data_IF_317767555156
#
_entry.id   IF_317767555156
#
_cell.length_a   1.000
_cell.length_b   1.000
_cell.length_c   1.000
_cell.angle_alpha   90.00
_cell.angle_beta   90.00
_cell.angle_gamma   90.00
#
_symmetry.space_group_name_H-M   'P 1'
#
loop_
_entity.id
_entity.type
_entity.pdbx_description
1 polymer ?
#
# COMPACT_ATOMS: atom_id res chain seq x y z
N UNK A 1 -17.25 11.40 3.20
CA UNK A 1 -17.42 12.57 3.88
C UNK A 1 -18.17 13.63 2.55
N UNK A 2 -17.80 13.58 1.29
CA UNK A 2 -18.36 14.93 0.16
C UNK A 2 -20.01 14.70 0.43
N UNK A 3 -20.75 13.85 0.88
CA UNK A 3 -22.24 13.66 0.82
C UNK A 3 -22.70 14.26 2.06
N UNK A 4 -21.67 14.20 3.31
CA UNK A 4 -22.24 15.24 3.93
C UNK A 4 -21.77 16.96 4.01
N UNK A 5 -20.88 16.98 3.71
CA UNK A 5 -20.12 18.15 2.69
C UNK A 5 -21.12 18.83 2.03
N UNK A 6 -21.47 18.32 0.84
CA UNK A 6 -22.65 18.80 0.48
C UNK A 6 -23.90 18.76 1.01
N UNK A 7 -24.57 18.52 1.62
CA UNK A 7 -25.60 18.96 2.43
C UNK A 7 -25.37 20.30 3.63
N UNK A 8 -24.03 20.66 4.04
CA UNK A 8 -23.55 21.55 4.38
C UNK A 8 -23.27 22.82 3.49
N UNK A 9 -23.91 22.57 1.97
CA UNK A 9 -23.28 23.62 1.29
C UNK A 9 -21.82 24.11 1.42
N UNK A 10 -21.02 22.80 1.16
CA UNK A 10 -19.59 23.26 1.02
C UNK A 10 -18.65 22.34 0.17
N UNK A 11 -18.80 22.98 -1.23
CA UNK A 11 -18.25 22.49 -2.06
C UNK A 11 -16.24 21.79 -1.32
N UNK A 12 -16.44 20.51 -1.47
CA UNK A 12 -15.13 20.64 -1.58
C UNK A 12 -14.60 18.26 -2.36
N UNK A 13 -13.25 17.96 -2.40
CA UNK A 13 -13.17 17.11 -2.75
C UNK A 13 -13.32 15.84 -1.63
N UNK A 14 -13.55 14.73 -1.27
CA UNK A 14 -13.57 13.81 -0.11
C UNK A 14 -12.10 13.79 0.90
N UNK A 15 -11.11 14.12 -0.05
CA UNK A 15 -9.82 13.98 0.79
C UNK A 15 -9.75 15.34 1.83
N UNK A 16 -10.03 16.96 0.78
CA UNK A 16 -9.81 17.76 1.21
C UNK A 16 -10.78 18.07 2.47
N UNK A 17 -12.26 17.64 2.50
CA UNK A 17 -12.96 17.80 3.30
C UNK A 17 -12.65 16.85 4.57
N UNK A 18 -11.87 15.50 4.67
CA UNK A 18 -11.32 15.15 5.15
C UNK A 18 -9.97 15.49 6.58
N UNK A 19 -9.35 16.67 5.74
CA UNK A 19 -7.85 17.40 5.88
C UNK A 19 -8.55 18.81 6.51
N UNK A 20 -9.74 19.10 6.31
CA UNK A 20 -10.37 20.29 7.05
C UNK A 20 -10.69 19.91 8.56
N UNK A 21 -11.86 18.83 8.71
CA UNK A 21 -12.24 18.02 10.06
C UNK A 21 -10.87 17.83 10.78
N UNK A 22 -9.86 17.55 10.21
CA UNK A 22 -8.71 17.04 11.23
C UNK A 22 -7.56 18.49 11.60
N UNK A 23 -7.54 19.42 11.32
CA UNK A 23 -7.00 20.21 11.16
C UNK A 23 -6.96 20.65 12.72
N UNK A 24 -5.25 20.21 13.40
CA UNK A 24 -5.36 20.67 14.77
C UNK A 24 -4.85 22.40 14.76
N UNK A 25 -4.80 22.82 13.84
CA UNK A 25 -4.62 24.47 13.45
C UNK A 25 -6.05 25.27 14.22
N UNK A 26 -7.22 24.85 14.04
CA UNK A 26 -7.97 25.06 14.92
C UNK A 26 -8.34 25.28 16.33
N UNK A 27 -7.42 24.57 17.08
CA UNK A 27 -7.66 24.31 18.41
C UNK A 27 -6.73 25.99 18.94
N UNK A 28 -5.85 26.64 17.85
CA UNK A 28 -4.81 27.66 18.23
C UNK A 28 -3.65 27.16 18.15
N UNK A 29 -2.61 28.26 18.00
CA UNK A 29 -1.59 27.85 18.05
C UNK A 29 -0.87 29.54 18.66
N UNK A 30 0.65 29.85 18.29
CA UNK A 30 1.19 30.59 18.91
C UNK A 30 1.10 32.10 17.76
N UNK A 31 0.52 31.48 16.50
CA UNK A 31 0.17 32.53 15.68
C UNK A 31 -1.35 32.53 15.06
N UNK A 32 -2.30 31.41 15.23
CA UNK A 32 -3.51 31.59 14.99
C UNK A 32 -4.25 31.33 16.47
N UNK A 33 -5.51 32.05 16.06
CA UNK A 33 -6.06 31.94 17.29
C UNK A 33 -7.05 30.85 17.41
N UNK A 34 -7.70 30.33 17.89
CA UNK A 34 -8.54 28.89 18.11
C UNK A 34 -9.76 29.38 17.74
N UNK A 35 -10.10 28.60 16.81
CA UNK A 35 -11.54 28.85 16.29
C UNK A 35 -13.12 27.57 16.46
N UNK A 36 -12.15 27.04 17.12
CA UNK A 36 -13.14 25.97 17.95
C UNK A 36 -12.38 25.04 19.43
N UNK A 37 -13.14 24.60 20.04
CA UNK A 37 -12.49 24.09 21.24
C UNK A 37 -12.39 22.59 21.11
N UNK A 38 -11.49 22.07 21.89
CA UNK A 38 -10.84 21.20 21.80
C UNK A 38 -11.58 19.94 22.07
N UNK A 39 -12.49 20.46 23.28
CA UNK A 39 -13.59 19.06 23.39
C UNK A 39 -14.74 18.57 21.88
N UNK A 40 -15.12 19.81 21.08
CA UNK A 40 -15.84 19.99 19.74
C UNK A 40 -15.19 18.94 18.80
N UNK A 41 -13.69 19.53 19.02
CA UNK A 41 -12.66 19.21 18.05
C UNK A 41 -12.22 17.53 18.28
N UNK A 42 -12.29 16.78 19.30
CA UNK A 42 -12.36 15.57 19.87
C UNK A 42 -13.28 14.87 19.55
N UNK A 43 -14.81 15.29 19.38
CA UNK A 43 -15.76 15.11 19.50
C UNK A 43 -16.47 14.66 18.14
N UNK A 44 -15.96 15.36 17.60
CA UNK A 44 -15.68 15.24 16.03
C UNK A 44 -15.01 14.08 15.80
N UNK A 45 -13.43 14.25 15.72
CA UNK A 45 -12.85 13.03 15.02
C UNK A 45 -13.53 11.72 15.83
N UNK A 46 -13.55 11.43 17.33
CA UNK A 46 -13.97 10.16 17.55
C UNK A 46 -15.55 9.36 16.84
N UNK A 47 -16.46 10.49 16.23
CA UNK A 47 -17.59 10.15 15.38
C UNK A 47 -17.04 9.43 14.00
N UNK A 48 -15.83 10.74 13.60
CA UNK A 48 -15.34 9.93 12.49
C UNK A 48 -14.63 8.78 12.59
N UNK A 49 -13.95 8.76 13.31
CA UNK A 49 -13.50 6.64 13.69
C UNK A 49 -14.51 6.08 13.85
N UNK A 50 -15.52 6.17 14.62
CA UNK A 50 -16.70 5.41 14.49
C UNK A 50 -17.33 5.13 13.36
N UNK A 51 -17.31 5.65 12.78
CA UNK A 51 -18.22 5.86 10.88
C UNK A 51 -17.33 5.24 9.89
N UNK A 52 -15.74 5.42 10.70
CA UNK A 52 -15.05 4.70 9.76
C UNK A 52 -14.83 3.16 9.94
N UNK A 53 -15.01 2.59 10.84
CA UNK A 53 -15.08 1.54 11.66
C UNK A 53 -16.53 0.60 11.19
N UNK A 54 -17.42 1.31 11.47
CA UNK A 54 -18.91 1.24 10.92
C UNK A 54 -18.60 0.18 9.56
N UNK A 55 -18.23 1.53 9.09
CA UNK A 55 -17.81 1.36 7.04
C UNK A 55 -17.37 0.85 6.45
N UNK A 56 -16.15 0.02 7.93
CA UNK A 56 -15.26 -0.89 7.05
C UNK A 56 -14.11 -0.06 6.10
N UNK A 57 -14.26 1.17 6.56
CA UNK A 57 -13.13 2.24 5.91
C UNK A 57 -12.06 2.18 6.58
N UNK A 58 -11.89 1.24 7.42
CA UNK A 58 -10.23 1.17 8.37
C UNK A 58 -9.26 0.34 7.87
N UNK A 59 -9.31 -0.36 6.36
CA UNK A 59 -8.33 -0.79 6.17
C UNK A 59 -6.80 -1.28 6.21
N UNK A 60 -7.02 -1.70 6.80
CA UNK A 60 -5.28 -1.78 7.38
C UNK A 60 -4.50 -2.36 6.77
N UNK A 61 -3.20 -2.07 6.28
CA UNK A 61 -2.20 -2.86 5.04
C UNK A 61 -2.30 -4.41 5.40
N UNK A 62 -3.22 -5.25 4.32
CA UNK A 62 -2.53 -6.70 4.84
C UNK A 62 -1.29 -6.72 4.66
N UNK A 63 -0.61 -7.63 5.96
CA UNK A 63 1.35 -7.91 5.92
C UNK A 63 1.13 -8.37 4.58
N UNK A 64 2.24 -8.30 3.26
CA UNK A 64 2.40 -8.15 2.05
C UNK A 64 2.98 -9.65 2.24
N UNK A 65 2.33 -10.91 2.19
CA UNK A 65 3.02 -11.94 1.92
C UNK A 65 4.43 -11.80 1.08
N UNK A 66 5.59 -12.49 1.85
CA UNK A 66 7.00 -12.40 1.36
C UNK A 66 7.01 -13.58 0.37
N UNK A 67 7.05 -12.74 -0.87
CA UNK A 67 6.93 -14.03 -2.34
C UNK A 67 7.85 -14.48 -2.04
N UNK A 68 7.73 -16.02 -2.47
CA UNK A 68 8.49 -17.08 -2.43
C UNK A 68 9.03 -17.27 -3.46
N UNK A 69 10.20 -16.27 -3.87
CA UNK A 69 10.19 -16.80 -5.48
C UNK A 69 11.41 -18.02 -5.23
N UNK A 70 11.41 -19.40 -6.13
CA UNK A 70 12.20 -19.95 -6.26
C UNK A 70 13.72 -19.66 -6.82
N UNK A 71 14.84 -19.88 -5.74
CA UNK A 71 16.29 -19.12 -6.29
C UNK A 71 16.99 -20.47 -6.32
N UNK A 72 16.38 -21.77 -6.88
CA UNK A 72 17.12 -23.06 -6.84
C UNK A 72 16.65 -23.54 -8.32
N UNK A 73 18.23 -23.83 -9.28
CA UNK A 73 17.84 -24.15 -10.24
C UNK A 73 19.20 -24.22 -10.44
N UNK A 74 18.85 -25.95 -11.54
CA UNK A 74 19.84 -26.86 -11.77
C UNK A 74 20.52 -26.37 -13.34
N UNK A 75 21.42 -27.20 -13.65
CA UNK A 75 21.85 -26.76 -14.81
C UNK A 75 22.20 -28.73 -15.61
N UNK A 76 21.62 -28.82 -16.92
CA UNK A 76 21.95 -29.88 -17.93
C UNK A 76 23.55 -29.74 -17.92
N UNK A 77 23.98 -31.47 -18.24
CA UNK A 77 25.51 -31.60 -18.31
C UNK A 77 25.34 -30.93 -19.60
N UNK A 78 26.87 -30.02 -19.93
CA UNK A 78 26.73 -29.21 -21.10
C UNK A 78 28.02 -30.75 -22.06
N UNK A 79 27.60 -30.82 -23.34
CA UNK A 79 28.65 -30.96 -24.04
C UNK A 79 29.15 -30.78 -25.04
N UNK A 80 28.91 -29.79 -25.41
CA UNK A 80 29.77 -28.88 -26.30
C UNK A 80 30.32 -27.97 -25.66
N UNK A 81 31.57 -26.65 -26.20
CA UNK A 81 31.98 -25.95 -25.93
C UNK A 81 32.35 -24.76 -27.66
N UNK A 82 32.22 -23.90 -27.13
CA UNK A 82 32.48 -22.96 -28.19
C UNK A 82 33.56 -21.93 -27.88
N UNK A 83 34.22 -21.41 -28.71
CA UNK A 83 35.62 -20.38 -29.26
C UNK A 83 34.82 -18.75 -28.78
N UNK A 84 33.89 -18.88 -29.10
CA UNK A 84 32.95 -17.70 -28.81
C UNK A 84 32.88 -17.18 -27.95
N UNK A 85 32.94 -16.41 -27.42
CA UNK A 85 32.16 -16.44 -25.70
C UNK A 85 30.53 -15.88 -25.40
N UNK A 86 29.70 -14.79 -26.34
CA UNK A 86 28.51 -14.61 -26.54
C UNK A 86 28.03 -16.11 -26.74
N UNK A 87 28.30 -17.03 -27.71
CA UNK A 87 28.12 -18.07 -28.19
C UNK A 87 28.06 -19.33 -27.07
N UNK A 88 29.04 -19.04 -26.48
CA UNK A 88 29.25 -20.29 -25.26
C UNK A 88 28.37 -19.77 -23.74
N UNK A 89 28.06 -18.30 -24.10
CA UNK A 89 26.94 -17.47 -22.37
C UNK A 89 25.67 -18.35 -22.96
N UNK A 90 25.38 -18.08 -24.14
CA UNK A 90 24.09 -18.35 -24.56
C UNK A 90 23.62 -19.67 -24.80
N UNK A 91 24.88 -21.07 -24.67
CA UNK A 91 24.85 -22.37 -24.69
C UNK A 91 24.73 -22.45 -23.50
N UNK A 92 25.48 -22.15 -22.84
CA UNK A 92 24.90 -22.08 -21.14
C UNK A 92 23.92 -21.60 -20.05
N UNK A 93 23.30 -20.88 -20.61
CA UNK A 93 22.23 -20.30 -20.19
C UNK A 93 20.90 -21.39 -20.60
N UNK A 94 21.07 -21.77 -21.58
CA UNK A 94 20.04 -23.10 -22.49
C UNK A 94 19.94 -24.48 -21.47
N UNK A 95 20.95 -24.64 -21.00
CA UNK A 95 21.35 -25.91 -19.89
C UNK A 95 20.46 -25.22 -18.45
N UNK A 96 20.06 -24.35 -18.43
CA UNK A 96 19.30 -23.81 -16.70
C UNK A 96 18.15 -24.68 -17.19
N UNK A 97 17.82 -25.44 -16.09
CA UNK A 97 16.35 -26.49 -15.64
C UNK A 97 15.78 -25.74 -14.66
N UNK A 98 14.38 -25.17 -14.12
CA UNK A 98 13.78 -24.61 -13.09
C UNK A 98 13.47 -25.85 -12.05
N UNK A 99 13.76 -26.18 -11.05
CA UNK A 99 13.24 -27.01 -10.23
C UNK A 99 11.31 -26.54 -9.89
N UNK A 100 10.55 -27.51 -10.77
CA UNK A 100 9.63 -27.13 -10.60
C UNK A 100 8.86 -27.94 -9.15
N UNK A 101 8.77 -27.28 -8.15
CA UNK A 101 8.04 -27.85 -6.50
C UNK A 101 7.22 -28.02 -6.82
N UNK A 102 6.92 -29.39 -7.49
CA UNK A 102 5.47 -29.88 -7.44
C UNK A 102 4.03 -29.30 -6.46
N UNK A 103 4.44 -29.20 -5.46
CA UNK A 103 3.98 -28.96 -4.22
C UNK A 103 3.09 -28.02 -3.92
N UNK A 104 2.71 -27.23 -5.56
CA UNK A 104 1.64 -26.26 -5.82
C UNK A 104 0.59 -26.97 -5.55
N UNK A 105 -0.05 -27.61 -4.65
CA UNK A 105 -1.45 -28.05 -4.44
C UNK A 105 -2.09 -26.45 -3.68
N UNK A 106 -2.38 -25.56 -4.85
CA UNK A 106 -3.43 -24.98 -3.56
C UNK A 106 -4.84 -25.69 -3.69
#
# INVERSE_FOLDING_TARGET
>A
MAIAAKKAGIKGFHSGIGRILRNKRYLGDEFYPAIIDKDIFNTAEAERIMRSEMLGRNRKPKQEKEAIYPTVFRMKEGTEEFDDPFAQAEYAYSLIETEVNKNGSK
#
